data_IF_253847119696
#
_entry.id   IF_253847119696
#
_cell.length_a   1.000
_cell.length_b   1.000
_cell.length_c   1.000
_cell.angle_alpha   90.00
_cell.angle_beta   90.00
_cell.angle_gamma   90.00
#
_symmetry.space_group_name_H-M   'P 1'
#
loop_
_entity.id
_entity.type
_entity.pdbx_description
1 polymer ?
#
# COMPACT_ATOMS: atom_id res chain seq x y z
N UNK A 1 -6.26 -12.69 13.42
CA UNK A 1 -7.02 -13.47 12.40
C UNK A 1 -6.24 -14.51 11.87
N UNK A 2 -7.30 -15.17 11.38
CA UNK A 2 -6.58 -16.39 10.43
C UNK A 2 -7.54 -16.16 9.33
N UNK A 3 -6.68 -16.81 8.21
CA UNK A 3 -7.68 -16.89 7.00
C UNK A 3 -6.98 -18.31 6.05
N UNK A 4 -7.54 -18.83 5.18
CA UNK A 4 -7.04 -19.99 4.49
C UNK A 4 -6.87 -19.10 3.40
N UNK A 5 -5.93 -19.85 2.45
CA UNK A 5 -5.31 -19.43 1.45
C UNK A 5 -4.39 -20.71 0.45
N UNK A 6 -4.56 -20.62 -0.84
CA UNK A 6 -3.78 -21.97 -1.52
C UNK A 6 -2.27 -21.60 -1.38
N UNK A 7 -1.93 -20.14 -1.84
CA UNK A 7 -0.27 -19.92 -1.95
C UNK A 7 0.20 -19.05 -1.16
N UNK A 8 1.40 -19.27 -0.59
CA UNK A 8 2.03 -17.99 0.07
C UNK A 8 2.88 -17.32 -0.82
N UNK A 9 2.96 -16.09 -1.22
CA UNK A 9 3.64 -15.65 -2.10
C UNK A 9 4.97 -14.93 -1.37
N UNK A 10 5.13 -14.84 -0.68
CA UNK A 10 5.75 -14.14 0.40
C UNK A 10 5.65 -14.16 2.01
N UNK A 11 6.28 -13.19 2.80
CA UNK A 11 6.38 -13.40 4.33
C UNK A 11 4.70 -12.26 4.45
N UNK A 12 4.45 -12.13 3.92
CA UNK A 12 3.35 -10.56 4.32
C UNK A 12 2.29 -10.84 3.11
N UNK A 13 2.49 -12.12 1.59
CA UNK A 13 1.36 -11.86 0.84
C UNK A 13 1.34 -13.24 0.39
N UNK A 14 -0.51 -12.95 -0.02
CA UNK A 14 -1.21 -14.63 0.25
C UNK A 14 -2.02 -14.22 -0.72
N UNK A 15 -2.03 -15.67 -1.85
CA UNK A 15 -3.22 -15.74 -2.73
C UNK A 15 -4.54 -16.40 -1.97
N UNK A 16 -5.51 -16.34 -1.98
CA UNK A 16 -6.65 -16.86 -1.52
C UNK A 16 -7.45 -17.64 -2.70
N UNK A 17 -8.27 -18.56 -2.29
CA UNK A 17 -9.03 -19.85 -2.85
C UNK A 17 -9.98 -18.93 -3.99
N UNK A 18 -10.33 -17.72 -4.06
CA UNK A 18 -11.31 -17.28 -4.89
C UNK A 18 -10.11 -15.95 -5.95
N UNK A 19 -8.84 -16.12 -5.73
CA UNK A 19 -7.63 -15.70 -6.56
C UNK A 19 -7.35 -13.97 -6.08
N UNK A 20 -8.05 -13.94 -5.08
CA UNK A 20 -7.60 -12.73 -4.74
C UNK A 20 -6.41 -12.26 -3.99
N UNK A 21 -5.43 -10.95 -3.61
CA UNK A 21 -4.24 -11.06 -3.25
C UNK A 21 -4.47 -10.44 -1.31
N UNK A 22 -4.14 -11.16 -0.53
CA UNK A 22 -4.07 -10.93 0.78
C UNK A 22 -2.55 -10.40 1.39
N UNK A 23 -2.66 -9.11 1.50
CA UNK A 23 -1.31 -8.65 2.16
C UNK A 23 -1.83 -8.27 3.72
N UNK A 24 -0.90 -9.18 4.37
CA UNK A 24 -0.88 -9.09 6.15
C UNK A 24 0.27 -8.16 6.86
N UNK A 25 0.10 -7.33 7.55
CA UNK A 25 1.22 -5.88 8.45
C UNK A 25 1.34 -4.99 7.32
N UNK A 26 1.06 -4.78 6.20
CA UNK A 26 1.98 -4.19 5.16
C UNK A 26 0.96 -2.71 4.91
N UNK A 27 1.03 -1.63 5.47
CA UNK A 27 0.59 -0.46 5.30
C UNK A 27 -0.32 -0.02 3.55
N UNK A 28 -1.32 0.08 3.64
CA UNK A 28 -2.15 0.51 2.14
C UNK A 28 -1.70 2.16 1.45
N UNK A 29 -0.63 2.65 1.87
CA UNK A 29 -0.48 4.32 1.92
C UNK A 29 0.46 5.06 2.90
N UNK A 30 1.33 5.42 2.39
CA UNK A 30 2.51 5.93 3.41
C UNK A 30 3.17 7.47 3.07
N UNK A 31 3.14 8.35 3.58
CA UNK A 31 3.42 9.91 3.30
C UNK A 31 5.32 9.74 2.59
N UNK A 32 5.70 10.54 2.35
CA UNK A 32 7.49 10.96 1.94
C UNK A 32 7.65 10.44 1.01
N UNK A 33 8.77 10.06 0.87
CA UNK A 33 9.63 9.66 -0.53
C UNK A 33 9.10 7.95 -1.01
N UNK A 34 8.63 8.44 -2.25
CA UNK A 34 8.37 6.41 -2.60
C UNK A 34 9.15 6.63 -4.14
N UNK A 35 9.92 5.33 -4.22
CA UNK A 35 10.50 4.66 -5.61
C UNK A 35 9.28 3.96 -6.51
N UNK A 36 9.37 4.60 -7.53
CA UNK A 36 8.77 4.05 -8.69
C UNK A 36 9.53 3.26 -9.97
N UNK A 37 8.72 2.22 -10.66
CA UNK A 37 9.60 2.19 -12.39
C UNK A 37 8.96 3.34 -13.10
N UNK A 38 9.34 3.13 -14.16
CA UNK A 38 8.86 3.78 -15.26
C UNK A 38 7.68 3.50 -15.84
N UNK A 39 7.38 2.46 -15.59
CA UNK A 39 5.99 1.73 -16.09
C UNK A 39 4.87 2.13 -15.26
N UNK A 40 5.29 2.43 -14.01
CA UNK A 40 4.11 2.90 -12.79
C UNK A 40 3.82 4.47 -12.80
N UNK A 41 4.81 4.96 -13.06
CA UNK A 41 4.17 6.27 -13.85
C UNK A 41 4.81 7.04 -14.88
N UNK A 42 4.17 6.36 -16.49
CA UNK A 42 4.74 6.58 -17.20
C UNK A 42 4.14 8.08 -17.80
N UNK A 43 4.07 9.22 -17.51
CA UNK A 43 3.47 10.73 -17.15
C UNK A 43 4.90 11.28 -16.54
N UNK A 44 5.91 10.82 -15.92
CA UNK A 44 6.79 11.14 -15.27
C UNK A 44 8.55 10.96 -15.91
N UNK A 45 9.35 11.52 -16.32
CA UNK A 45 10.45 11.18 -16.47
C UNK A 45 11.19 10.62 -15.79
N UNK A 46 11.90 9.18 -15.72
CA UNK A 46 13.07 8.92 -14.73
C UNK A 46 14.25 9.42 -15.09
N UNK A 47 14.33 9.06 -13.69
CA UNK A 47 15.83 9.05 -13.64
C UNK A 47 17.18 8.58 -13.87
N UNK A 48 18.54 9.00 -14.00
CA UNK A 48 19.37 8.17 -15.41
C UNK A 48 19.45 5.92 -14.28
N UNK A 49 18.58 5.53 -13.51
CA UNK A 49 18.69 4.66 -13.31
C UNK A 49 17.13 3.51 -13.78
N UNK A 50 16.49 4.65 -14.12
CA UNK A 50 14.64 4.06 -14.26
C UNK A 50 13.92 4.33 -13.32
N UNK A 51 14.45 5.03 -12.80
CA UNK A 51 13.52 5.07 -11.64
C UNK A 51 13.22 6.34 -11.13
N UNK A 52 11.58 6.42 -10.37
CA UNK A 52 11.32 7.95 -10.00
C UNK A 52 10.77 7.57 -8.64
N UNK A 53 11.29 8.71 -8.39
CA UNK A 53 11.44 9.41 -6.46
C UNK A 53 10.30 10.18 -6.50
N UNK A 54 9.08 9.69 -5.92
CA UNK A 54 7.65 11.16 -5.66
C UNK A 54 7.68 11.15 -4.10
N UNK A 55 7.28 12.43 -4.17
CA UNK A 55 7.12 12.64 -2.50
C UNK A 55 5.48 13.03 -2.14
N UNK A 56 5.43 12.08 -1.66
CA UNK A 56 3.35 12.25 -1.09
C UNK A 56 3.24 12.76 0.26
N UNK A 57 2.30 13.55 0.05
CA UNK A 57 2.11 14.58 0.84
C UNK A 57 0.88 13.96 2.09
N UNK A 58 0.80 14.04 3.08
CA UNK A 58 -0.83 13.93 4.40
C UNK A 58 -1.67 14.05 3.38
N UNK A 59 -1.55 15.44 2.77
CA UNK A 59 -2.62 15.89 2.05
C UNK A 59 -3.51 15.18 0.84
N UNK A 60 -2.60 14.66 0.15
CA UNK A 60 -2.28 13.99 -1.11
C UNK A 60 -3.06 12.40 -0.54
N UNK A 61 -2.13 12.00 0.54
CA UNK A 61 -2.68 10.31 0.62
C UNK A 61 -4.20 10.25 1.34
N UNK A 62 -4.32 11.16 2.41
CA UNK A 62 -5.82 11.21 3.19
C UNK A 62 -6.43 11.82 2.33
N UNK A 63 -6.08 12.39 1.36
CA UNK A 63 -7.63 12.75 0.15
C UNK A 63 -8.88 12.26 0.23
N UNK A 64 -9.96 12.85 0.38
CA UNK A 64 -10.97 12.01 0.60
C UNK A 64 -11.48 10.89 -1.17
N UNK A 65 -10.89 11.93 -1.67
CA UNK A 65 -11.20 10.72 -3.45
C UNK A 65 -9.68 9.56 -3.25
N UNK A 66 -8.24 9.85 -2.79
CA UNK A 66 -7.92 8.49 -2.54
C UNK A 66 -8.10 7.64 -1.35
N UNK A 67 -9.05 7.98 -0.40
CA UNK A 67 -9.60 7.29 0.77
C UNK A 67 -10.55 6.42 -0.37
N UNK A 68 -11.61 6.56 -1.43
CA UNK A 68 -12.55 6.41 -1.57
C UNK A 68 -12.14 5.24 -2.84
N UNK A 69 -10.95 5.29 -3.44
CA UNK A 69 -10.40 4.14 -4.30
C UNK A 69 -10.42 3.12 -3.58
N UNK A 70 -10.64 2.35 -2.35
CA UNK A 70 -10.62 1.76 -1.35
C UNK A 70 -11.80 0.91 -1.30
N UNK A 71 -13.18 1.75 -1.53
CA UNK A 71 -14.46 1.24 -1.79
C UNK A 71 -14.98 0.40 -2.42
N UNK A 72 -14.94 -0.89 -1.37
CA UNK A 72 -15.73 -1.92 -2.05
C UNK A 72 -14.26 -3.29 -1.93
N UNK A 73 -13.54 -2.74 -1.38
CA UNK A 73 -12.10 -3.76 -1.41
C UNK A 73 -12.35 -3.60 0.74
N UNK A 74 -11.90 -5.23 0.67
CA UNK A 74 -11.58 -5.55 2.67
C UNK A 74 -10.65 -4.74 2.86
N UNK A 75 -10.19 -4.06 3.89
CA UNK A 75 -9.34 -3.24 4.96
C UNK A 75 -9.06 -3.46 6.12
N UNK A 76 -8.17 -3.71 6.81
CA UNK A 76 -8.06 -3.64 8.32
C UNK A 76 -7.10 -2.11 8.70
N UNK A 77 -7.99 -1.60 9.09
CA UNK A 77 -7.55 -0.55 10.17
C UNK A 77 -6.94 -0.26 11.27
N UNK A 78 -5.71 -0.34 11.66
CA UNK A 78 -4.90 -0.56 12.92
C UNK A 78 -5.45 0.78 13.48
N UNK A 79 -6.21 0.47 14.97
CA UNK A 79 -6.22 1.20 15.55
C UNK A 79 -5.34 1.33 16.78
N UNK A 80 -4.46 2.76 16.75
CA UNK A 80 -3.18 2.77 17.08
C UNK A 80 -4.06 3.14 19.13
N UNK A 81 -3.70 1.90 19.89
CA UNK A 81 -4.58 2.70 21.27
C UNK A 81 -3.92 3.97 21.55
N UNK A 82 -4.28 4.86 22.00
CA UNK A 82 -3.73 6.14 22.30
C UNK A 82 -2.76 5.92 23.57
N UNK A 83 -1.39 6.53 23.04
CA UNK A 83 0.06 5.47 23.93
C UNK A 83 0.58 4.90 23.51
N UNK A 84 0.86 4.64 22.62
CA UNK A 84 2.42 4.12 21.96
C UNK A 84 2.33 5.34 20.32
N UNK A 85 2.53 6.02 21.03
CA UNK A 85 4.07 6.76 19.96
C UNK A 85 5.35 5.98 20.04
N UNK A 86 5.54 5.45 18.98
CA UNK A 86 6.79 5.12 18.49
C UNK A 86 7.18 4.85 17.01
N UNK A 87 7.58 5.29 16.37
CA UNK A 87 8.07 5.68 15.41
C UNK A 87 9.25 4.39 15.34
#
# INVERSE_FOLDING_TARGET
MKYFFETRLGETRYRLADGSLLCKDVPIGRTGKQRYGADDLPKLKPDKFGEIVVTRSPEQVFHPATLASFEGMSISILKMKTGMCGW
#
